data_IF_877838162668
#
_entry.id   IF_877838162668
#
_cell.length_a   1.000
_cell.length_b   1.000
_cell.length_c   1.000
_cell.angle_alpha   90.00
_cell.angle_beta   90.00
_cell.angle_gamma   90.00
#
_symmetry.space_group_name_H-M   'P 1'
#
loop_
_entity.id
_entity.type
_entity.pdbx_description
1 polymer ?
#
# COMPACT_ATOMS: atom_id res chain seq x y z
N UNK A 1 -11.37 -63.26 -50.63
CA UNK A 1 -11.63 -62.42 -49.64
C UNK A 1 -10.88 -61.72 -49.24
N UNK A 2 -10.91 -60.58 -48.93
CA UNK A 2 -10.23 -59.23 -49.44
C UNK A 2 -8.60 -59.30 -48.30
N UNK A 3 -7.56 -58.96 -48.37
CA UNK A 3 -6.57 -58.24 -47.80
C UNK A 3 -6.43 -56.63 -48.09
N UNK A 4 -6.70 -55.82 -46.93
CA UNK A 4 -6.27 -54.33 -46.53
C UNK A 4 -5.26 -54.07 -46.46
N UNK A 5 -4.63 -53.36 -46.86
CA UNK A 5 -3.35 -52.93 -46.46
C UNK A 5 -3.91 -51.00 -46.05
N UNK A 6 -3.11 -50.63 -45.27
CA UNK A 6 -3.43 -49.89 -44.17
C UNK A 6 -2.72 -48.58 -45.28
N UNK A 7 -3.57 -47.60 -44.88
CA UNK A 7 -3.26 -46.09 -45.29
C UNK A 7 -1.98 -45.57 -45.04
N UNK A 8 -1.16 -44.97 -46.24
CA UNK A 8 -0.31 -44.44 -46.17
C UNK A 8 -0.01 -42.82 -45.01
N UNK A 9 1.37 -42.89 -44.39
CA UNK A 9 2.16 -42.09 -43.53
C UNK A 9 2.98 -41.36 -44.61
N UNK A 10 2.96 -40.13 -44.79
CA UNK A 10 4.01 -39.33 -45.30
C UNK A 10 5.14 -38.91 -44.29
N UNK A 11 6.40 -38.90 -44.61
CA UNK A 11 7.12 -38.42 -43.82
C UNK A 11 7.76 -36.89 -44.34
N UNK A 12 7.18 -36.02 -42.68
CA UNK A 12 7.76 -35.09 -42.71
C UNK A 12 9.34 -34.84 -42.47
N UNK A 13 10.25 -33.73 -43.30
CA UNK A 13 10.70 -33.57 -42.96
C UNK A 13 11.52 -32.76 -42.02
N UNK A 14 12.74 -32.79 -41.80
CA UNK A 14 13.53 -32.40 -40.44
C UNK A 14 13.49 -31.35 -39.94
N UNK A 15 13.61 -31.47 -38.29
CA UNK A 15 13.95 -30.27 -37.82
C UNK A 15 15.18 -29.48 -37.55
N UNK A 16 15.45 -28.24 -37.57
CA UNK A 16 16.26 -27.50 -37.03
C UNK A 16 16.09 -25.92 -37.79
N UNK A 17 15.81 -24.72 -36.80
CA UNK A 17 15.83 -23.56 -36.63
C UNK A 17 15.59 -22.97 -35.65
N UNK A 18 16.14 -22.06 -34.84
CA UNK A 18 15.62 -21.04 -33.66
C UNK A 18 15.34 -21.43 -32.39
N UNK A 19 16.60 -21.59 -31.50
CA UNK A 19 16.14 -21.12 -30.06
C UNK A 19 15.52 -19.94 -29.88
N UNK A 20 14.90 -19.00 -29.28
CA UNK A 20 14.87 -18.09 -29.20
C UNK A 20 13.57 -18.35 -27.82
N UNK A 21 14.23 -18.72 -26.64
CA UNK A 21 14.67 -17.38 -25.49
C UNK A 21 12.95 -16.94 -24.92
N UNK A 22 12.32 -17.31 -24.01
CA UNK A 22 11.85 -16.14 -22.87
C UNK A 22 9.95 -16.65 -22.88
N UNK A 23 10.25 -17.26 -21.56
CA UNK A 23 8.34 -17.03 -21.03
C UNK A 23 8.21 -15.60 -21.51
N UNK A 24 7.36 -15.09 -22.42
CA UNK A 24 6.81 -14.33 -21.83
C UNK A 24 5.77 -14.28 -21.23
N UNK A 25 6.19 -13.83 -19.91
CA UNK A 25 5.18 -13.41 -19.33
C UNK A 25 4.32 -12.75 -19.40
N UNK A 26 3.34 -12.81 -20.09
CA UNK A 26 1.93 -11.82 -20.05
C UNK A 26 1.92 -11.05 -18.65
N UNK A 27 2.36 -10.07 -18.46
CA UNK A 27 2.15 -8.72 -17.80
C UNK A 27 0.59 -8.96 -17.85
N UNK A 28 -0.41 -9.22 -16.79
CA UNK A 28 -1.30 -9.52 -16.85
C UNK A 28 -1.90 -7.88 -16.53
N UNK A 29 -3.10 -7.42 -17.18
CA UNK A 29 -3.61 -5.78 -17.65
C UNK A 29 -4.43 -5.89 -16.24
N UNK A 30 -4.36 -6.62 -15.54
CA UNK A 30 -5.38 -6.43 -14.13
C UNK A 30 -4.86 -6.16 -13.02
N UNK A 31 -3.36 -6.55 -12.71
CA UNK A 31 -2.52 -6.10 -11.78
C UNK A 31 -2.21 -5.09 -11.12
N UNK A 32 -3.33 -4.18 -10.64
CA UNK A 32 -2.98 -3.21 -9.83
C UNK A 32 -1.59 -3.26 -9.17
N UNK A 33 -0.75 -2.21 -9.02
CA UNK A 33 0.39 -2.32 -8.24
C UNK A 33 -0.41 -2.98 -6.52
N UNK A 34 -0.12 -4.13 -5.72
CA UNK A 34 -0.52 -4.00 -4.36
C UNK A 34 -0.23 -2.61 -3.06
N UNK A 35 -0.79 -2.82 -2.81
CA UNK A 35 -1.39 -1.64 -1.52
C UNK A 35 -0.26 -1.21 -0.88
N UNK A 36 0.59 -0.23 -1.01
CA UNK A 36 2.22 0.01 -0.31
C UNK A 36 1.30 0.24 1.44
N UNK A 37 2.54 -0.35 2.26
CA UNK A 37 2.65 -0.38 3.38
C UNK A 37 2.98 0.65 3.72
N UNK A 38 2.44 2.06 4.41
CA UNK A 38 2.63 3.00 5.21
C UNK A 38 2.65 3.03 7.21
N UNK A 39 3.59 3.75 7.71
CA UNK A 39 3.18 3.12 9.25
C UNK A 39 2.67 4.40 9.71
N UNK A 40 1.71 4.94 10.20
CA UNK A 40 1.42 5.81 11.03
C UNK A 40 1.75 5.79 12.13
N UNK A 41 1.99 6.85 12.98
CA UNK A 41 2.88 7.31 14.42
C UNK A 41 2.61 8.24 14.96
N UNK A 42 1.18 8.47 15.51
CA UNK A 42 0.39 9.60 16.41
C UNK A 42 1.17 9.64 17.81
N UNK A 43 1.46 10.70 18.29
CA UNK A 43 1.65 11.38 19.96
C UNK A 43 0.61 11.95 20.05
N UNK A 44 0.04 11.92 21.11
CA UNK A 44 -1.59 12.46 21.87
C UNK A 44 -0.81 12.97 23.22
N UNK A 45 -1.13 14.08 23.27
CA UNK A 45 -0.87 14.54 24.85
C UNK A 45 -2.21 14.49 25.25
N UNK A 46 -2.64 13.48 26.94
CA UNK A 46 -2.85 13.63 27.91
C UNK A 46 -2.98 15.00 28.66
N UNK A 47 -4.58 15.83 28.93
CA UNK A 47 -4.24 16.96 29.52
C UNK A 47 -4.11 17.10 31.14
N UNK A 48 -4.67 15.52 31.73
CA UNK A 48 -4.54 15.30 32.91
C UNK A 48 -3.50 14.54 33.13
N UNK A 49 -2.48 14.52 33.99
CA UNK A 49 -0.78 14.09 34.44
C UNK A 49 -0.15 13.26 32.70
N UNK A 50 0.45 14.40 32.93
CA UNK A 50 2.07 13.69 32.33
C UNK A 50 2.18 12.13 31.64
N UNK A 51 1.04 11.86 30.76
CA UNK A 51 1.32 11.12 29.53
C UNK A 51 0.68 11.29 28.66
N UNK A 52 2.08 10.55 27.46
CA UNK A 52 1.97 10.37 25.67
C UNK A 52 1.40 9.10 25.82
N UNK A 53 0.45 9.08 25.00
CA UNK A 53 -0.41 8.05 24.24
C UNK A 53 0.60 8.25 22.65
N UNK A 54 1.06 6.80 22.58
CA UNK A 54 1.83 6.64 21.07
C UNK A 54 1.27 5.44 20.35
N UNK A 55 0.38 6.10 19.37
CA UNK A 55 -0.25 4.97 18.27
C UNK A 55 0.75 4.66 17.38
N UNK A 56 1.04 3.53 17.26
CA UNK A 56 1.73 3.31 15.40
C UNK A 56 0.82 1.90 15.08
N UNK A 57 0.44 2.25 13.82
CA UNK A 57 -0.28 1.23 13.18
C UNK A 57 0.01 1.26 11.95
N UNK A 58 -0.03 0.30 11.11
CA UNK A 58 0.06 0.09 9.23
C UNK A 58 -1.39 0.80 9.05
N UNK A 59 -0.78 1.10 7.91
CA UNK A 59 -1.95 2.06 6.71
C UNK A 59 -1.22 1.15 5.31
N UNK A 60 -2.57 0.75 4.77
CA UNK A 60 -2.25 0.33 3.56
C UNK A 60 -2.80 1.29 2.51
N UNK A 61 -1.85 1.88 1.63
CA UNK A 61 -2.59 2.42 0.69
C UNK A 61 -2.11 1.94 -1.00
N UNK A 62 -3.60 2.52 -1.73
CA UNK A 62 -3.40 2.39 -3.28
C UNK A 62 -2.03 3.22 -3.60
N UNK A 63 -2.04 4.93 -2.85
CA UNK A 63 -1.22 5.62 -3.38
C UNK A 63 -0.36 6.06 -2.03
N UNK A 64 0.60 7.12 -2.12
CA UNK A 64 0.96 7.76 -0.78
C UNK A 64 -0.28 8.59 -0.73
N UNK A 65 -0.85 9.74 -0.98
CA UNK A 65 -2.30 10.57 -1.29
C UNK A 65 -3.32 9.73 -0.60
N UNK A 66 -3.85 8.14 -1.17
CA UNK A 66 -5.16 8.03 -0.15
C UNK A 66 -4.22 7.68 1.08
N UNK A 67 -3.01 6.97 1.36
CA UNK A 67 -2.24 6.85 2.95
C UNK A 67 -2.30 8.20 3.71
N UNK A 68 -2.16 9.43 2.94
CA UNK A 68 -2.15 10.27 3.72
C UNK A 68 -3.37 11.02 4.03
N UNK A 69 -4.33 10.88 3.41
CA UNK A 69 -6.14 10.94 3.46
C UNK A 69 -6.33 9.58 4.60
N UNK A 70 -6.09 8.52 4.52
CA UNK A 70 -6.48 7.67 5.75
C UNK A 70 -6.04 8.07 7.23
N UNK A 71 -4.40 8.44 6.81
CA UNK A 71 -3.89 8.98 8.36
C UNK A 71 -4.60 10.32 8.46
N UNK A 72 -4.57 11.13 7.66
CA UNK A 72 -5.20 12.54 8.73
C UNK A 72 -6.74 12.39 9.29
N UNK A 73 -7.56 11.06 8.48
CA UNK A 73 -8.64 10.68 8.92
C UNK A 73 -8.48 10.14 10.43
N UNK A 74 -7.85 8.73 10.61
CA UNK A 74 -7.09 8.54 11.62
C UNK A 74 -6.93 9.23 13.19
N UNK A 75 -5.86 10.45 12.52
CA UNK A 75 -5.08 11.04 13.50
C UNK A 75 -5.90 11.88 13.82
N UNK A 76 -7.22 12.75 12.74
CA UNK A 76 -8.29 13.76 13.89
C UNK A 76 -9.45 12.95 14.47
N UNK A 77 -9.36 11.42 14.55
CA UNK A 77 -10.43 10.55 15.46
C UNK A 77 -9.71 10.45 16.78
N UNK A 78 -8.07 9.95 16.58
CA UNK A 78 -6.81 9.76 17.75
C UNK A 78 -6.90 11.33 18.57
N UNK A 79 -6.92 12.04 18.37
CA UNK A 79 -6.81 13.48 18.71
C UNK A 79 -8.16 13.61 19.50
N UNK A 80 -9.19 13.79 18.91
CA UNK A 80 -10.46 14.25 19.60
C UNK A 80 -10.82 15.57 20.61
N UNK A 81 -9.75 16.72 19.92
CA UNK A 81 -9.83 17.95 20.66
C UNK A 81 -8.39 17.74 21.28
N UNK A 82 -7.50 17.16 21.65
CA UNK A 82 -6.62 17.08 22.48
C UNK A 82 -5.24 17.68 21.44
N UNK A 83 -4.17 18.08 22.05
CA UNK A 83 -2.86 18.78 21.24
C UNK A 83 -1.83 17.20 20.89
N UNK A 84 -1.29 17.14 19.85
CA UNK A 84 -0.62 15.76 19.35
C UNK A 84 0.10 15.86 18.31
N UNK A 85 0.94 15.22 17.99
CA UNK A 85 1.64 15.06 16.12
C UNK A 85 1.09 13.77 15.87
N UNK A 86 1.92 13.92 14.27
CA UNK A 86 1.33 12.64 13.88
C UNK A 86 2.83 12.34 12.80
N UNK A 87 3.51 11.16 12.18
CA UNK A 87 4.06 11.62 11.38
C UNK A 87 3.66 9.90 10.73
N UNK A 88 3.35 9.81 8.91
CA UNK A 88 3.25 8.94 8.11
C UNK A 88 4.57 8.70 7.47
N UNK A 89 5.16 7.38 7.71
CA UNK A 89 6.17 6.78 7.11
C UNK A 89 5.64 5.48 6.04
N UNK A 90 6.68 5.74 5.10
CA UNK A 90 6.88 4.47 3.89
C UNK A 90 7.33 3.01 4.41
N UNK A 91 7.21 2.69 3.24
CA UNK A 91 8.17 1.05 3.88
C UNK A 91 9.35 1.30 4.01
N UNK A 92 10.01 2.54 3.27
CA UNK A 92 11.36 2.70 3.43
C UNK A 92 11.76 3.41 4.80
N UNK A 93 10.79 3.79 5.56
CA UNK A 93 10.80 4.55 6.39
C UNK A 93 11.23 5.97 6.62
N UNK A 94 10.86 6.58 5.35
CA UNK A 94 10.81 8.23 5.14
C UNK A 94 9.40 8.55 5.62
N UNK A 95 9.63 9.82 5.98
CA UNK A 95 8.06 10.65 6.24
C UNK A 95 8.27 11.27 5.19
N UNK A 96 6.90 10.69 4.81
CA UNK A 96 5.65 10.99 3.65
C UNK A 96 5.00 12.42 3.84
N UNK A 97 4.72 12.15 5.22
CA UNK A 97 3.54 13.19 5.62
C UNK A 97 4.14 12.93 7.48
N UNK A 98 3.81 14.62 7.81
CA UNK A 98 3.28 14.90 9.20
C UNK A 98 2.76 15.93 9.81
N UNK A 99 2.10 16.16 10.94
CA UNK A 99 1.50 16.88 11.17
C UNK A 99 1.64 17.42 13.16
N UNK A 100 1.12 18.42 13.11
CA UNK A 100 0.94 18.61 14.50
C UNK A 100 -0.05 19.41 14.57
N UNK A 101 -1.11 19.60 15.72
CA UNK A 101 -1.98 20.17 16.01
C UNK A 101 -1.49 20.30 17.79
N UNK A 102 -1.55 21.96 18.14
CA UNK A 102 -2.00 22.29 19.40
C UNK A 102 -3.21 22.47 19.46
N UNK A 103 -3.30 22.07 21.08
CA UNK A 103 -4.66 22.13 21.61
C UNK A 103 -5.14 23.78 21.45
N UNK A 104 -6.17 24.30 20.99
CA UNK A 104 -6.42 25.85 20.70
C UNK A 104 -6.83 25.74 22.11
N UNK A 105 -6.08 26.63 22.65
CA UNK A 105 -6.02 27.49 24.31
C UNK A 105 -7.11 28.30 24.41
N UNK A 106 -8.44 27.61 24.81
CA UNK A 106 -9.80 28.17 24.56
C UNK A 106 -9.78 29.36 24.61
N UNK A 107 -10.00 30.24 23.97
CA UNK A 107 -10.24 31.90 24.02
C UNK A 107 -10.65 32.06 25.69
N UNK A 108 -10.21 32.77 26.04
CA UNK A 108 -10.85 33.11 27.21
C UNK A 108 -11.97 34.20 26.63
N UNK A 109 -13.13 33.90 26.67
CA UNK A 109 -14.05 34.83 26.68
C UNK A 109 -14.09 35.95 27.57
N UNK A 110 -14.03 37.26 27.18
CA UNK A 110 -14.03 38.71 28.55
C UNK A 110 -15.19 38.47 28.47
N UNK A 111 -15.57 38.46 30.24
CA UNK A 111 -16.76 39.01 30.79
C UNK A 111 -17.44 40.04 30.01
#
# INVERSE_FOLDING_TARGET
MPVRPVRGAAPRPDRRLGAMTGPDAATDPGSAPPPARYRLQCVVHRESASGIIIHDEPIFGLSEDAAVADAKARFAHLLAGRSGSAALRDAAGRVVWSTQQKASAGVPKPL
#
